data_IF_833622136191
#
_entry.id   IF_833622136191
#
_cell.length_a   1.000
_cell.length_b   1.000
_cell.length_c   1.000
_cell.angle_alpha   90.00
_cell.angle_beta   90.00
_cell.angle_gamma   90.00
#
_symmetry.space_group_name_H-M   'P 1'
#
loop_
_entity.id
_entity.type
_entity.pdbx_description
1 polymer ?
2 polymer ?
3 branched ?
4 branched ?
5 non-polymer ?
6 non-polymer ?
7 non-polymer ?
8 non-polymer ?
9 water ?
#
# COMPACT_ATOMS: atom_id res chain seq x y z
N UNK A 1 -2.78 7.31 -33.20
CA UNK A 1 -1.58 7.18 -32.30
C UNK A 1 -1.65 8.15 -31.12
N UNK A 2 -1.70 7.60 -29.92
CA UNK A 2 -2.10 8.40 -28.76
C UNK A 2 -0.94 8.81 -27.82
N UNK A 3 0.27 8.31 -28.08
CA UNK A 3 1.42 8.60 -27.22
C UNK A 3 2.73 8.83 -27.97
N UNK A 4 3.84 8.82 -27.25
CA UNK A 4 5.15 9.07 -27.81
C UNK A 4 6.20 8.20 -27.12
N UNK A 5 6.85 7.31 -27.86
CA UNK A 5 7.75 6.36 -27.23
C UNK A 5 9.15 6.90 -27.23
N UNK A 6 9.97 6.30 -26.36
CA UNK A 6 11.34 6.73 -26.13
C UNK A 6 12.02 5.54 -25.49
N UNK A 7 13.35 5.50 -25.52
CA UNK A 7 14.09 4.40 -24.92
C UNK A 7 13.62 3.93 -23.50
N UNK A 8 13.46 4.85 -22.55
CA UNK A 8 13.03 4.42 -21.20
C UNK A 8 11.73 5.08 -20.76
N UNK A 9 10.77 5.24 -21.65
CA UNK A 9 9.65 6.04 -21.26
C UNK A 9 8.55 6.00 -22.25
N UNK A 10 7.38 6.46 -21.82
CA UNK A 10 6.23 6.54 -22.68
C UNK A 10 5.39 7.73 -22.27
N UNK A 11 5.29 8.75 -23.11
CA UNK A 11 4.55 9.92 -22.76
C UNK A 11 3.16 9.85 -23.35
N UNK A 12 2.14 9.71 -22.50
CA UNK A 12 0.76 9.60 -22.97
C UNK A 12 0.29 10.86 -23.66
N UNK A 13 1.05 11.39 -24.60
CA UNK A 13 0.57 12.54 -25.37
C UNK A 13 1.18 12.37 -26.75
N UNK A 14 0.40 12.71 -27.77
CA UNK A 14 0.79 12.56 -29.15
C UNK A 14 1.80 13.62 -29.53
N UNK A 15 2.82 13.22 -30.29
CA UNK A 15 3.82 14.17 -30.78
C UNK A 15 3.52 14.77 -32.18
N UNK A 16 2.29 14.60 -32.68
CA UNK A 16 1.99 15.17 -34.01
C UNK A 16 2.34 16.64 -34.16
N UNK A 17 2.19 17.42 -33.10
CA UNK A 17 2.58 18.83 -33.14
C UNK A 17 4.06 19.03 -32.79
N UNK A 18 4.77 17.93 -32.51
CA UNK A 18 6.21 18.02 -32.19
C UNK A 18 6.64 18.63 -30.85
N UNK A 19 5.71 18.90 -29.94
CA UNK A 19 6.04 19.58 -28.65
C UNK A 19 6.49 18.65 -27.51
N UNK A 20 6.30 17.35 -27.67
CA UNK A 20 6.60 16.41 -26.64
C UNK A 20 8.11 16.39 -26.36
N UNK A 21 8.48 16.28 -25.08
CA UNK A 21 9.90 16.16 -24.70
C UNK A 21 10.05 14.98 -23.82
N UNK A 22 11.28 14.53 -23.67
CA UNK A 22 11.55 13.43 -22.78
C UNK A 22 11.19 13.81 -21.31
N UNK A 23 10.46 12.92 -20.61
CA UNK A 23 10.09 13.25 -19.23
C UNK A 23 11.33 13.35 -18.33
N UNK A 24 12.49 12.90 -18.81
CA UNK A 24 13.74 13.11 -18.09
C UNK A 24 14.47 14.42 -18.40
N UNK A 25 13.89 15.32 -19.20
CA UNK A 25 14.71 16.44 -19.69
C UNK A 25 14.04 17.77 -19.66
N UNK A 26 12.72 17.81 -19.75
CA UNK A 26 12.05 19.08 -19.88
C UNK A 26 10.62 19.01 -19.37
N UNK A 27 10.09 20.16 -18.95
CA UNK A 27 8.76 20.14 -18.33
C UNK A 27 7.73 19.49 -19.24
N UNK A 28 6.64 19.01 -18.68
CA UNK A 28 5.64 18.30 -19.44
C UNK A 28 4.38 19.11 -19.45
N UNK A 29 4.54 20.42 -19.58
CA UNK A 29 3.41 21.33 -19.45
C UNK A 29 2.43 21.29 -20.61
N UNK A 30 2.67 20.41 -21.56
CA UNK A 30 1.73 20.21 -22.67
C UNK A 30 0.79 19.06 -22.37
N UNK A 31 1.14 18.21 -21.42
CA UNK A 31 0.17 17.14 -21.09
C UNK A 31 -0.69 17.47 -19.87
N UNK A 32 -0.42 18.59 -19.22
CA UNK A 32 -1.21 19.07 -18.09
C UNK A 32 -0.77 20.49 -17.82
N UNK A 33 -1.69 21.35 -17.41
CA UNK A 33 -1.28 22.71 -17.09
C UNK A 33 -0.27 22.76 -15.95
N UNK A 34 0.50 23.85 -15.87
CA UNK A 34 1.37 24.02 -14.69
C UNK A 34 0.61 23.94 -13.37
N UNK A 35 -0.60 24.47 -13.33
CA UNK A 35 -1.33 24.46 -12.05
C UNK A 35 -1.66 23.04 -11.58
N UNK A 36 -1.87 22.12 -12.52
CA UNK A 36 -2.18 20.76 -12.14
C UNK A 36 -0.94 20.09 -11.59
N UNK A 37 0.22 20.57 -12.01
CA UNK A 37 1.45 20.05 -11.45
C UNK A 37 1.60 20.56 -10.02
N UNK A 38 1.13 21.80 -9.80
CA UNK A 38 1.12 22.40 -8.49
C UNK A 38 0.20 21.59 -7.57
N UNK A 39 -1.02 21.35 -8.05
CA UNK A 39 -1.99 20.52 -7.36
C UNK A 39 -1.39 19.15 -7.05
N UNK A 40 -0.56 18.62 -7.95
CA UNK A 40 0.06 17.35 -7.67
C UNK A 40 1.04 17.50 -6.51
N UNK A 41 1.73 18.63 -6.46
CA UNK A 41 2.70 18.87 -5.40
C UNK A 41 1.92 19.10 -4.09
N UNK A 42 0.84 19.89 -4.18
CA UNK A 42 0.02 20.12 -3.04
C UNK A 42 -0.37 18.76 -2.44
N UNK A 43 -0.78 17.84 -3.31
CA UNK A 43 -1.26 16.56 -2.84
C UNK A 43 -0.17 15.74 -2.18
N UNK A 44 1.03 15.74 -2.74
CA UNK A 44 2.11 15.01 -2.13
C UNK A 44 2.46 15.66 -0.80
N UNK A 45 2.27 16.98 -0.75
CA UNK A 45 2.57 17.72 0.45
C UNK A 45 1.60 17.27 1.56
N UNK A 46 0.32 17.14 1.22
CA UNK A 46 -0.64 16.59 2.16
C UNK A 46 -0.21 15.19 2.69
N UNK A 47 0.17 14.28 1.80
CA UNK A 47 0.47 12.92 2.21
C UNK A 47 1.70 12.86 3.06
N UNK A 48 2.60 13.82 2.87
CA UNK A 48 3.82 13.85 3.67
C UNK A 48 3.47 14.39 5.08
N UNK A 49 2.71 15.48 5.11
CA UNK A 49 2.42 16.16 6.35
C UNK A 49 1.57 15.30 7.26
N UNK A 50 0.68 14.49 6.68
CA UNK A 50 -0.13 13.53 7.43
C UNK A 50 0.59 12.19 7.60
N UNK A 51 1.25 11.72 6.54
CA UNK A 51 1.80 10.37 6.52
C UNK A 51 3.09 10.27 7.31
N UNK A 52 3.88 11.32 7.32
CA UNK A 52 5.09 11.26 8.12
C UNK A 52 4.77 11.17 9.62
N UNK A 53 4.07 12.18 10.18
CA UNK A 53 3.83 12.15 11.65
C UNK A 53 3.11 10.87 12.10
N UNK A 54 2.03 10.51 11.45
CA UNK A 54 1.30 9.30 11.80
C UNK A 54 2.13 8.01 11.83
N UNK A 55 2.99 7.81 10.84
CA UNK A 55 3.74 6.57 10.78
C UNK A 55 4.95 6.62 11.68
N UNK A 56 5.56 7.79 11.77
CA UNK A 56 6.70 7.96 12.64
C UNK A 56 6.23 7.85 14.11
N UNK A 57 5.16 8.57 14.43
CA UNK A 57 4.60 8.50 15.76
C UNK A 57 4.37 7.04 16.17
N UNK A 58 3.87 6.23 15.24
CA UNK A 58 3.74 4.80 15.49
C UNK A 58 5.04 4.12 15.95
N UNK A 59 6.15 4.43 15.29
CA UNK A 59 7.42 3.83 15.69
C UNK A 59 7.85 4.38 17.06
N UNK A 60 7.64 5.68 17.23
CA UNK A 60 8.08 6.39 18.40
C UNK A 60 7.38 5.89 19.68
N UNK A 61 6.05 5.84 19.68
CA UNK A 61 5.37 5.32 20.85
C UNK A 61 5.79 3.89 21.16
N UNK A 62 6.17 3.13 20.14
CA UNK A 62 6.56 1.75 20.40
C UNK A 62 7.88 1.70 21.18
N UNK A 63 8.76 2.67 20.93
CA UNK A 63 9.98 2.81 21.70
C UNK A 63 9.67 3.25 23.16
N UNK A 64 8.62 4.03 23.34
CA UNK A 64 8.27 4.59 24.64
C UNK A 64 7.37 3.70 25.51
N UNK A 65 6.66 2.76 24.89
CA UNK A 65 5.64 2.00 25.60
C UNK A 65 5.87 0.51 25.56
N UNK A 66 6.49 -0.01 26.61
CA UNK A 66 6.83 -1.43 26.68
C UNK A 66 5.71 -2.35 26.19
N UNK A 67 4.47 -2.04 26.56
CA UNK A 67 3.32 -2.90 26.24
C UNK A 67 3.07 -3.09 24.74
N UNK A 68 3.53 -2.14 23.92
CA UNK A 68 3.27 -2.23 22.50
C UNK A 68 4.22 -3.24 21.87
N UNK A 69 5.36 -3.48 22.52
CA UNK A 69 6.39 -4.32 21.94
C UNK A 69 6.13 -5.80 22.07
N UNK A 70 5.01 -6.27 21.51
CA UNK A 70 4.61 -7.67 21.54
C UNK A 70 4.64 -8.26 20.12
N UNK A 71 4.84 -9.59 20.00
CA UNK A 71 4.96 -10.20 18.66
C UNK A 71 3.82 -9.87 17.68
N UNK A 72 2.58 -9.87 18.15
CA UNK A 72 1.46 -9.57 17.27
C UNK A 72 1.48 -8.11 16.78
N UNK A 73 2.30 -7.27 17.40
CA UNK A 73 2.41 -5.92 16.93
C UNK A 73 3.53 -5.73 15.92
N UNK A 74 4.40 -6.72 15.78
CA UNK A 74 5.55 -6.56 14.88
C UNK A 74 5.11 -6.14 13.48
N UNK A 75 4.05 -6.78 12.98
CA UNK A 75 3.64 -6.59 11.60
C UNK A 75 3.03 -5.20 11.39
N UNK A 76 2.51 -4.61 12.47
CA UNK A 76 1.99 -3.26 12.42
C UNK A 76 3.13 -2.25 12.36
N UNK A 77 4.25 -2.60 12.99
CA UNK A 77 5.41 -1.74 12.97
C UNK A 77 5.96 -1.77 11.57
N UNK A 78 5.99 -2.98 11.03
CA UNK A 78 6.40 -3.23 9.68
C UNK A 78 5.56 -2.36 8.74
N UNK A 79 4.26 -2.34 9.00
CA UNK A 79 3.36 -1.58 8.20
C UNK A 79 3.81 -0.13 8.22
N UNK A 80 4.19 0.37 9.39
CA UNK A 80 4.50 1.78 9.49
C UNK A 80 5.83 2.11 8.81
N UNK A 81 6.76 1.17 8.81
CA UNK A 81 8.03 1.33 8.12
C UNK A 81 7.79 1.40 6.62
N UNK A 82 6.89 0.57 6.15
CA UNK A 82 6.57 0.50 4.74
C UNK A 82 5.95 1.82 4.28
N UNK A 83 4.97 2.29 5.04
CA UNK A 83 4.36 3.57 4.76
C UNK A 83 5.44 4.64 4.70
N UNK A 84 6.50 4.49 5.49
CA UNK A 84 7.59 5.48 5.46
C UNK A 84 8.46 5.38 4.19
N UNK A 85 8.69 4.16 3.72
CA UNK A 85 9.33 4.00 2.40
C UNK A 85 8.52 4.74 1.33
N UNK A 86 7.20 4.67 1.42
CA UNK A 86 6.38 5.38 0.46
C UNK A 86 6.57 6.89 0.58
N UNK A 87 6.65 7.37 1.82
CA UNK A 87 6.71 8.80 2.08
C UNK A 87 8.01 9.43 1.61
N UNK A 88 9.11 8.71 1.78
CA UNK A 88 10.44 9.25 1.43
C UNK A 88 10.97 8.77 0.08
N UNK A 89 10.69 7.52 -0.27
CA UNK A 89 11.08 7.04 -1.58
C UNK A 89 10.24 7.68 -2.66
N UNK A 90 8.94 7.83 -2.39
CA UNK A 90 7.99 8.25 -3.39
C UNK A 90 7.50 9.68 -3.24
N UNK A 91 6.79 9.95 -2.13
CA UNK A 91 6.08 11.23 -1.96
C UNK A 91 7.03 12.44 -2.00
N UNK A 92 8.17 12.37 -1.33
CA UNK A 92 9.04 13.53 -1.30
C UNK A 92 9.70 13.80 -2.64
N UNK A 93 10.23 12.75 -3.25
CA UNK A 93 10.71 12.77 -4.63
C UNK A 93 9.68 13.41 -5.56
N UNK A 94 8.43 12.99 -5.42
CA UNK A 94 7.40 13.51 -6.31
C UNK A 94 7.00 14.96 -6.01
N UNK A 95 7.13 15.37 -4.75
CA UNK A 95 6.87 16.76 -4.43
C UNK A 95 7.88 17.57 -5.27
N UNK A 96 9.13 17.12 -5.20
CA UNK A 96 10.25 17.81 -5.80
C UNK A 96 10.17 17.80 -7.34
N UNK A 97 10.00 16.62 -7.93
CA UNK A 97 9.95 16.51 -9.38
C UNK A 97 8.76 17.26 -9.95
N UNK A 98 7.61 17.12 -9.32
CA UNK A 98 6.43 17.81 -9.83
C UNK A 98 6.62 19.33 -9.94
N UNK A 99 7.45 19.91 -9.08
CA UNK A 99 7.60 21.36 -9.06
C UNK A 99 8.56 21.82 -10.19
N UNK A 100 9.31 20.87 -10.72
CA UNK A 100 10.09 21.03 -11.95
C UNK A 100 9.26 20.68 -13.18
N UNK A 101 8.15 19.96 -12.99
CA UNK A 101 7.29 19.57 -14.10
C UNK A 101 7.78 18.38 -14.90
N UNK A 102 8.82 17.70 -14.43
CA UNK A 102 9.22 16.41 -15.01
C UNK A 102 10.17 15.66 -14.10
N UNK A 103 10.51 14.44 -14.47
CA UNK A 103 11.28 13.61 -13.59
C UNK A 103 12.78 13.93 -13.69
N UNK A 104 13.20 14.97 -12.98
CA UNK A 104 14.57 15.48 -13.12
C UNK A 104 15.69 14.56 -12.70
N UNK A 105 15.42 13.39 -12.12
CA UNK A 105 16.54 12.54 -11.65
C UNK A 105 16.95 11.53 -12.68
N UNK A 106 16.24 11.49 -13.80
CA UNK A 106 16.66 10.63 -14.90
C UNK A 106 16.32 9.17 -14.70
N UNK A 107 16.60 8.35 -15.72
CA UNK A 107 16.29 6.92 -15.76
C UNK A 107 16.82 6.13 -14.55
N UNK A 108 18.03 6.41 -14.07
CA UNK A 108 18.50 5.63 -12.92
C UNK A 108 17.72 6.03 -11.67
N UNK A 109 17.56 7.33 -11.43
CA UNK A 109 16.70 7.82 -10.38
C UNK A 109 15.27 7.32 -10.53
N UNK A 110 14.86 7.02 -11.75
CA UNK A 110 13.52 6.53 -12.01
C UNK A 110 13.45 5.14 -11.39
N UNK A 111 14.56 4.43 -11.46
CA UNK A 111 14.63 3.07 -10.94
C UNK A 111 14.67 3.06 -9.42
N UNK A 112 15.44 3.99 -8.84
CA UNK A 112 15.49 4.17 -7.41
C UNK A 112 14.11 4.51 -6.85
N UNK A 113 13.49 5.54 -7.38
CA UNK A 113 12.23 5.92 -6.81
C UNK A 113 11.17 4.84 -7.07
N UNK A 114 11.24 4.18 -8.21
CA UNK A 114 10.24 3.19 -8.55
C UNK A 114 10.41 1.98 -7.65
N UNK A 115 11.65 1.61 -7.41
CA UNK A 115 11.94 0.48 -6.55
C UNK A 115 11.44 0.73 -5.11
N UNK A 116 11.86 1.83 -4.51
CA UNK A 116 11.54 2.05 -3.11
C UNK A 116 10.04 2.34 -2.89
N UNK A 117 9.42 2.96 -3.87
CA UNK A 117 8.02 3.28 -3.79
C UNK A 117 7.22 1.98 -3.92
N UNK A 118 7.70 1.10 -4.77
CA UNK A 118 7.01 -0.15 -5.00
C UNK A 118 7.28 -1.07 -3.83
N UNK A 119 8.53 -1.10 -3.36
CA UNK A 119 8.86 -1.92 -2.20
C UNK A 119 7.93 -1.54 -1.05
N UNK A 120 7.87 -0.24 -0.74
CA UNK A 120 7.11 0.21 0.40
C UNK A 120 5.67 -0.23 0.32
N UNK A 121 5.05 0.01 -0.84
CA UNK A 121 3.63 -0.24 -0.99
C UNK A 121 3.33 -1.72 -0.96
N UNK A 122 4.33 -2.54 -1.25
CA UNK A 122 4.13 -3.97 -1.36
C UNK A 122 4.35 -4.66 -0.01
N UNK A 123 5.31 -4.15 0.76
CA UNK A 123 5.49 -4.55 2.14
C UNK A 123 4.24 -4.20 2.92
N UNK A 124 3.67 -3.03 2.65
CA UNK A 124 2.45 -2.66 3.34
C UNK A 124 1.38 -3.69 3.03
N UNK A 125 1.10 -3.88 1.74
CA UNK A 125 0.07 -4.84 1.30
C UNK A 125 0.28 -6.22 1.95
N UNK A 126 1.50 -6.74 1.89
CA UNK A 126 1.71 -8.08 2.42
C UNK A 126 1.63 -8.10 3.94
N UNK A 127 1.89 -6.95 4.54
CA UNK A 127 1.64 -6.77 5.95
C UNK A 127 0.15 -6.95 6.23
N UNK A 128 -0.72 -6.34 5.43
CA UNK A 128 -2.16 -6.45 5.70
C UNK A 128 -2.59 -7.92 5.56
N UNK A 129 -1.86 -8.65 4.72
CA UNK A 129 -2.22 -10.01 4.46
C UNK A 129 -1.75 -10.86 5.63
N UNK A 130 -0.48 -10.70 6.00
CA UNK A 130 0.10 -11.45 7.10
C UNK A 130 -0.66 -11.19 8.39
N UNK A 131 -1.09 -9.95 8.61
CA UNK A 131 -1.80 -9.60 9.80
C UNK A 131 -3.14 -10.33 9.84
N UNK A 132 -3.73 -10.55 8.67
CA UNK A 132 -4.99 -11.26 8.62
C UNK A 132 -4.74 -12.73 8.91
N UNK A 133 -3.64 -13.27 8.41
CA UNK A 133 -3.31 -14.66 8.61
C UNK A 133 -3.13 -14.90 10.12
N UNK A 134 -2.23 -14.12 10.73
CA UNK A 134 -1.98 -14.19 12.16
C UNK A 134 -3.26 -14.09 12.99
N UNK A 135 -4.16 -13.19 12.63
CA UNK A 135 -5.39 -13.06 13.38
C UNK A 135 -6.25 -14.30 13.26
N UNK A 136 -6.25 -14.88 12.06
CA UNK A 136 -7.04 -16.06 11.77
C UNK A 136 -6.53 -17.19 12.64
N UNK A 137 -5.22 -17.39 12.61
CA UNK A 137 -4.53 -18.38 13.38
C UNK A 137 -4.79 -18.26 14.89
N UNK A 138 -4.66 -17.05 15.43
CA UNK A 138 -4.78 -16.86 16.86
C UNK A 138 -6.22 -16.93 17.36
N UNK A 139 -7.18 -16.48 16.56
CA UNK A 139 -8.56 -16.40 17.04
C UNK A 139 -9.36 -17.63 16.62
N UNK A 140 -9.09 -18.13 15.43
CA UNK A 140 -9.83 -19.24 14.88
C UNK A 140 -9.18 -20.55 15.29
N UNK A 141 -7.94 -20.48 15.74
CA UNK A 141 -7.26 -21.65 16.30
C UNK A 141 -7.42 -22.86 15.37
N UNK A 142 -6.99 -22.72 14.10
CA UNK A 142 -7.14 -23.82 13.16
C UNK A 142 -6.10 -24.91 13.40
N UNK A 143 -5.12 -24.64 14.27
CA UNK A 143 -4.10 -25.63 14.59
C UNK A 143 -4.07 -25.90 16.10
N UNK A 144 -4.49 -27.09 16.50
CA UNK A 144 -4.55 -27.42 17.92
C UNK A 144 -3.16 -27.31 18.54
N UNK A 145 -3.09 -26.71 19.73
CA UNK A 145 -1.84 -26.62 20.47
C UNK A 145 -0.92 -25.45 20.09
N UNK A 146 -1.19 -24.83 18.96
CA UNK A 146 -0.30 -23.77 18.44
C UNK A 146 -0.34 -22.50 19.30
N UNK A 147 0.84 -22.00 19.64
CA UNK A 147 0.98 -20.76 20.40
C UNK A 147 1.83 -19.78 19.59
N UNK A 148 1.24 -18.63 19.22
CA UNK A 148 1.92 -17.65 18.38
C UNK A 148 2.95 -16.86 19.17
N UNK A 149 4.22 -16.96 18.79
CA UNK A 149 5.26 -16.24 19.52
C UNK A 149 6.22 -15.44 18.66
N UNK A 150 7.25 -14.90 19.29
CA UNK A 150 8.21 -14.05 18.62
C UNK A 150 8.65 -14.56 17.25
N UNK A 151 9.15 -15.80 17.20
CA UNK A 151 9.69 -16.37 15.97
C UNK A 151 8.70 -16.39 14.81
N UNK A 152 7.44 -16.67 15.08
CA UNK A 152 6.47 -16.65 13.98
C UNK A 152 6.29 -15.22 13.48
N UNK A 153 6.38 -14.27 14.41
CA UNK A 153 6.16 -12.87 14.10
C UNK A 153 7.25 -12.37 13.16
N UNK A 154 8.48 -12.77 13.44
CA UNK A 154 9.62 -12.44 12.60
C UNK A 154 9.49 -13.07 11.22
N UNK A 155 9.03 -14.31 11.17
CA UNK A 155 8.86 -14.98 9.89
C UNK A 155 7.79 -14.27 9.09
N UNK A 156 6.76 -13.78 9.78
CA UNK A 156 5.72 -13.01 9.14
C UNK A 156 6.29 -11.74 8.52
N UNK A 157 7.21 -11.08 9.22
CA UNK A 157 7.76 -9.85 8.72
C UNK A 157 8.63 -10.14 7.50
N UNK A 158 9.53 -11.12 7.64
CA UNK A 158 10.44 -11.49 6.57
C UNK A 158 9.67 -11.88 5.33
N UNK A 159 8.59 -12.65 5.52
CA UNK A 159 7.75 -13.04 4.41
C UNK A 159 7.32 -11.81 3.58
N UNK A 160 6.95 -10.74 4.25
CA UNK A 160 6.47 -9.59 3.52
C UNK A 160 7.60 -8.94 2.71
N UNK A 161 8.78 -8.90 3.31
CA UNK A 161 9.94 -8.35 2.64
C UNK A 161 10.15 -9.11 1.33
N UNK A 162 10.21 -10.43 1.45
CA UNK A 162 10.45 -11.31 0.32
C UNK A 162 9.36 -11.15 -0.74
N UNK A 163 8.09 -11.14 -0.35
CA UNK A 163 7.03 -10.99 -1.35
C UNK A 163 7.16 -9.63 -2.02
N UNK A 164 7.64 -8.63 -1.29
CA UNK A 164 7.74 -7.29 -1.85
C UNK A 164 8.89 -7.26 -2.85
N UNK A 165 10.04 -7.79 -2.46
CA UNK A 165 11.16 -7.94 -3.38
C UNK A 165 10.75 -8.69 -4.64
N UNK A 166 9.90 -9.71 -4.48
CA UNK A 166 9.48 -10.53 -5.62
C UNK A 166 8.66 -9.68 -6.59
N UNK A 167 8.43 -8.43 -6.20
CA UNK A 167 7.55 -7.59 -6.99
C UNK A 167 8.32 -6.37 -7.49
N UNK A 168 9.19 -5.83 -6.66
CA UNK A 168 9.88 -4.60 -6.97
C UNK A 168 11.20 -4.83 -7.68
N UNK A 169 11.75 -6.04 -7.54
CA UNK A 169 13.10 -6.34 -8.02
C UNK A 169 13.18 -6.70 -9.52
N UNK A 170 12.35 -7.63 -9.99
CA UNK A 170 12.32 -7.98 -11.41
C UNK A 170 12.43 -6.80 -12.42
N UNK A 171 11.62 -5.75 -12.25
CA UNK A 171 11.68 -4.67 -13.23
C UNK A 171 13.01 -3.95 -13.20
N UNK A 172 13.87 -4.32 -12.26
CA UNK A 172 15.19 -3.73 -12.22
C UNK A 172 16.12 -4.57 -13.08
N UNK A 173 15.66 -5.75 -13.49
CA UNK A 173 16.55 -6.70 -14.15
C UNK A 173 15.93 -7.48 -15.30
N UNK A 174 15.03 -6.89 -16.07
CA UNK A 174 14.57 -7.55 -17.29
C UNK A 174 13.09 -7.81 -17.39
N UNK A 175 12.47 -8.05 -16.26
CA UNK A 175 11.07 -8.43 -16.27
C UNK A 175 10.24 -7.23 -15.79
N UNK A 176 9.37 -6.77 -16.68
CA UNK A 176 8.82 -5.41 -16.72
C UNK A 176 9.92 -4.35 -16.65
N UNK A 177 9.53 -3.11 -16.38
CA UNK A 177 10.51 -2.04 -16.15
C UNK A 177 9.87 -0.89 -15.37
N UNK A 178 10.69 -0.01 -14.81
CA UNK A 178 10.18 1.25 -14.25
C UNK A 178 10.25 2.38 -15.27
N UNK A 179 9.16 3.09 -15.48
CA UNK A 179 9.20 4.27 -16.32
C UNK A 179 8.39 5.39 -15.66
N UNK A 180 8.62 6.64 -16.07
CA UNK A 180 7.76 7.66 -15.49
C UNK A 180 6.32 7.32 -15.80
N UNK A 181 5.38 7.96 -15.11
CA UNK A 181 3.99 7.52 -15.14
C UNK A 181 3.03 8.72 -15.12
N UNK A 182 1.83 8.52 -15.64
CA UNK A 182 0.86 9.60 -15.70
C UNK A 182 1.53 10.91 -16.08
N UNK A 183 1.57 11.86 -15.14
CA UNK A 183 2.12 13.17 -15.39
C UNK A 183 3.64 13.18 -15.46
N UNK A 184 4.23 11.99 -15.41
CA UNK A 184 5.65 11.87 -15.69
C UNK A 184 6.54 12.36 -14.55
N UNK A 185 5.95 12.65 -13.40
CA UNK A 185 6.75 13.13 -12.27
C UNK A 185 7.10 12.02 -11.30
N UNK A 186 6.39 10.91 -11.36
CA UNK A 186 6.83 9.76 -10.56
C UNK A 186 6.88 8.52 -11.42
N UNK A 187 7.58 7.51 -10.92
CA UNK A 187 7.91 6.36 -11.70
C UNK A 187 7.26 5.15 -11.07
N UNK A 188 6.73 4.26 -11.88
CA UNK A 188 6.22 3.00 -11.42
C UNK A 188 6.38 1.88 -12.44
N UNK A 189 5.87 0.71 -12.09
CA UNK A 189 5.86 -0.43 -12.97
C UNK A 189 5.14 -0.08 -14.26
N UNK A 190 5.77 -0.43 -15.38
CA UNK A 190 5.14 -0.29 -16.69
C UNK A 190 4.14 -1.42 -16.87
N UNK A 191 2.88 -1.13 -16.60
CA UNK A 191 1.85 -2.15 -16.67
C UNK A 191 0.87 -1.78 -17.75
N UNK A 192 1.27 -0.94 -18.70
CA UNK A 192 0.28 -0.42 -19.66
C UNK A 192 0.82 -0.28 -21.09
N UNK A 193 2.07 -0.65 -21.32
CA UNK A 193 2.59 -0.76 -22.68
C UNK A 193 3.18 -2.15 -22.87
N UNK A 194 2.85 -2.78 -24.01
CA UNK A 194 3.44 -4.07 -24.37
C UNK A 194 4.86 -3.77 -24.72
N UNK A 195 5.81 -4.36 -24.01
CA UNK A 195 7.18 -4.02 -24.23
C UNK A 195 7.88 -5.35 -24.11
N UNK A 196 7.85 -6.07 -25.23
CA UNK A 196 8.25 -7.46 -25.31
C UNK A 196 9.67 -7.70 -24.85
N UNK A 197 10.52 -6.69 -24.98
CA UNK A 197 11.92 -6.87 -24.58
C UNK A 197 12.02 -7.09 -23.07
N UNK A 198 10.98 -6.71 -22.33
CA UNK A 198 10.94 -6.90 -20.88
C UNK A 198 9.78 -7.78 -20.42
N UNK A 199 8.91 -8.15 -21.36
CA UNK A 199 7.84 -9.10 -21.08
C UNK A 199 6.75 -8.54 -20.18
N UNK A 200 6.39 -7.30 -20.43
CA UNK A 200 5.36 -6.65 -19.65
C UNK A 200 4.12 -7.52 -19.44
N UNK A 201 3.61 -8.10 -20.51
CA UNK A 201 2.33 -8.81 -20.44
C UNK A 201 2.32 -9.85 -19.30
N UNK A 202 3.30 -10.75 -19.30
CA UNK A 202 3.30 -11.80 -18.31
C UNK A 202 3.52 -11.23 -16.89
N UNK A 203 4.39 -10.22 -16.75
CA UNK A 203 4.60 -9.61 -15.45
C UNK A 203 3.30 -9.05 -14.88
N UNK A 204 2.53 -8.41 -15.75
CA UNK A 204 1.28 -7.84 -15.33
C UNK A 204 0.36 -8.95 -14.84
N UNK A 205 0.35 -10.08 -15.54
CA UNK A 205 -0.45 -11.22 -15.14
C UNK A 205 0.04 -11.74 -13.80
N UNK A 206 1.34 -11.88 -13.66
CA UNK A 206 1.89 -12.32 -12.39
C UNK A 206 1.50 -11.36 -11.24
N UNK A 207 1.58 -10.05 -11.49
CA UNK A 207 1.20 -9.06 -10.49
C UNK A 207 -0.24 -9.25 -10.11
N UNK A 208 -1.09 -9.33 -11.12
CA UNK A 208 -2.51 -9.42 -10.90
C UNK A 208 -2.85 -10.64 -10.05
N UNK A 209 -2.19 -11.76 -10.34
CA UNK A 209 -2.54 -13.02 -9.70
C UNK A 209 -1.90 -13.12 -8.33
N UNK A 210 -0.58 -12.97 -8.29
CA UNK A 210 0.17 -13.19 -7.08
C UNK A 210 0.13 -12.03 -6.07
N UNK A 211 -0.06 -10.80 -6.54
CA UNK A 211 0.07 -9.62 -5.68
C UNK A 211 -1.22 -8.86 -5.57
N UNK A 212 -2.25 -9.35 -6.24
CA UNK A 212 -3.57 -8.82 -6.03
C UNK A 212 -4.58 -9.92 -5.66
N UNK A 213 -4.77 -10.93 -6.52
CA UNK A 213 -5.77 -11.98 -6.30
C UNK A 213 -5.50 -12.83 -5.03
N UNK A 214 -4.30 -13.39 -4.91
CA UNK A 214 -3.93 -14.14 -3.73
C UNK A 214 -4.21 -13.33 -2.46
N UNK A 215 -3.48 -12.21 -2.27
CA UNK A 215 -3.75 -11.25 -1.20
C UNK A 215 -5.24 -11.11 -0.92
N UNK A 216 -6.02 -10.79 -1.95
CA UNK A 216 -7.46 -10.62 -1.79
C UNK A 216 -8.15 -11.89 -1.27
N UNK A 217 -7.71 -13.06 -1.76
CA UNK A 217 -8.34 -14.30 -1.36
C UNK A 217 -7.97 -14.65 0.10
N UNK A 218 -6.69 -14.60 0.42
CA UNK A 218 -6.27 -14.83 1.79
C UNK A 218 -6.97 -13.91 2.80
N UNK A 219 -7.09 -12.62 2.48
CA UNK A 219 -7.71 -11.67 3.38
C UNK A 219 -9.19 -12.00 3.61
N UNK A 220 -9.90 -12.37 2.56
CA UNK A 220 -11.32 -12.71 2.67
C UNK A 220 -11.56 -14.00 3.45
N UNK A 221 -10.74 -14.99 3.16
CA UNK A 221 -10.82 -16.23 3.88
C UNK A 221 -10.57 -15.97 5.36
N UNK A 222 -9.38 -15.47 5.71
CA UNK A 222 -9.05 -15.27 7.11
C UNK A 222 -10.08 -14.43 7.86
N UNK A 223 -10.48 -13.29 7.30
CA UNK A 223 -11.37 -12.42 8.04
C UNK A 223 -12.79 -12.97 7.99
N UNK A 224 -13.10 -13.69 6.91
CA UNK A 224 -14.41 -14.37 6.81
C UNK A 224 -14.50 -15.43 7.90
N UNK A 225 -13.47 -16.27 8.02
CA UNK A 225 -13.40 -17.22 9.13
C UNK A 225 -13.50 -16.53 10.47
N UNK A 226 -12.75 -15.45 10.63
CA UNK A 226 -12.69 -14.76 11.90
C UNK A 226 -14.08 -14.25 12.26
N UNK A 227 -14.78 -13.68 11.30
CA UNK A 227 -16.11 -13.18 11.62
C UNK A 227 -17.04 -14.33 11.95
N UNK A 228 -16.89 -15.46 11.26
CA UNK A 228 -17.71 -16.62 11.53
C UNK A 228 -17.47 -17.14 12.96
N UNK A 229 -16.23 -17.43 13.30
CA UNK A 229 -15.87 -17.81 14.65
C UNK A 229 -16.42 -16.88 15.72
N UNK A 230 -16.35 -15.57 15.50
CA UNK A 230 -16.81 -14.63 16.50
C UNK A 230 -18.34 -14.57 16.56
N UNK A 231 -19.01 -14.81 15.43
CA UNK A 231 -20.47 -14.86 15.45
C UNK A 231 -20.93 -16.11 16.24
N UNK A 232 -20.28 -17.23 15.96
CA UNK A 232 -20.58 -18.47 16.64
C UNK A 232 -20.34 -18.38 18.16
N UNK A 233 -19.17 -17.89 18.58
CA UNK A 233 -18.91 -17.73 20.00
C UNK A 233 -20.01 -16.89 20.64
N UNK A 234 -20.41 -15.82 19.98
CA UNK A 234 -21.39 -14.93 20.58
C UNK A 234 -22.78 -15.61 20.69
N UNK A 235 -23.15 -16.37 19.67
CA UNK A 235 -24.46 -17.04 19.61
C UNK A 235 -24.59 -18.09 20.72
N UNK A 236 -23.48 -18.80 20.97
CA UNK A 236 -23.33 -19.71 22.07
C UNK A 236 -23.09 -19.04 23.43
N UNK A 237 -23.14 -17.71 23.49
CA UNK A 237 -22.81 -17.02 24.73
C UNK A 237 -23.55 -15.71 24.87
N UNK A 238 -24.82 -15.72 24.48
CA UNK A 238 -25.61 -14.52 24.49
C UNK A 238 -25.88 -13.98 25.87
N UNK A 239 -25.55 -14.73 26.90
CA UNK A 239 -25.70 -14.17 28.24
C UNK A 239 -24.60 -13.15 28.52
N UNK A 240 -23.56 -13.12 27.66
CA UNK A 240 -22.44 -12.17 27.84
C UNK A 240 -22.58 -10.92 26.96
N UNK A 241 -22.86 -9.78 27.58
CA UNK A 241 -23.05 -8.52 26.82
C UNK A 241 -21.74 -8.10 26.11
N UNK A 242 -20.62 -8.26 26.81
CA UNK A 242 -19.31 -7.98 26.26
C UNK A 242 -19.07 -8.75 24.97
N UNK A 243 -19.38 -10.04 24.98
CA UNK A 243 -19.15 -10.85 23.80
C UNK A 243 -20.01 -10.36 22.65
N UNK A 244 -21.19 -9.83 22.95
CA UNK A 244 -22.06 -9.37 21.88
C UNK A 244 -21.43 -8.13 21.26
N UNK A 245 -20.86 -7.28 22.11
CA UNK A 245 -20.15 -6.11 21.65
C UNK A 245 -18.94 -6.48 20.80
N UNK A 246 -18.13 -7.42 21.28
CA UNK A 246 -16.93 -7.80 20.55
C UNK A 246 -17.33 -8.24 19.14
N UNK A 247 -18.45 -8.93 19.05
CA UNK A 247 -18.85 -9.44 17.78
C UNK A 247 -19.22 -8.31 16.82
N UNK A 248 -19.87 -7.27 17.35
CA UNK A 248 -20.25 -6.13 16.54
C UNK A 248 -19.01 -5.30 16.14
N UNK A 249 -18.15 -5.02 17.10
CA UNK A 249 -16.98 -4.23 16.81
C UNK A 249 -16.07 -4.95 15.82
N UNK A 250 -15.96 -6.27 15.96
CA UNK A 250 -15.07 -7.05 15.13
C UNK A 250 -15.60 -7.12 13.71
N UNK A 251 -16.92 -7.26 13.59
CA UNK A 251 -17.53 -7.32 12.28
C UNK A 251 -17.32 -5.98 11.59
N UNK A 252 -17.54 -4.89 12.31
CA UNK A 252 -17.32 -3.55 11.78
C UNK A 252 -15.85 -3.33 11.33
N UNK A 253 -14.87 -3.69 12.16
CA UNK A 253 -13.49 -3.56 11.74
C UNK A 253 -13.20 -4.33 10.45
N UNK A 254 -13.76 -5.53 10.34
CA UNK A 254 -13.45 -6.36 9.20
C UNK A 254 -14.02 -5.70 7.93
N UNK A 255 -15.22 -5.16 8.03
CA UNK A 255 -15.81 -4.51 6.87
C UNK A 255 -14.90 -3.35 6.44
N UNK A 256 -14.56 -2.49 7.41
CA UNK A 256 -13.64 -1.39 7.20
C UNK A 256 -12.30 -1.84 6.60
N UNK A 257 -11.66 -2.86 7.18
CA UNK A 257 -10.36 -3.31 6.63
C UNK A 257 -10.45 -3.77 5.20
N UNK A 258 -11.50 -4.54 4.91
CA UNK A 258 -11.69 -5.14 3.61
C UNK A 258 -12.06 -4.08 2.58
N UNK A 259 -12.98 -3.19 2.93
CA UNK A 259 -13.30 -2.10 2.00
C UNK A 259 -12.07 -1.24 1.68
N UNK A 260 -11.26 -0.98 2.70
CA UNK A 260 -10.04 -0.20 2.58
C UNK A 260 -9.02 -0.87 1.64
N UNK A 261 -8.95 -2.19 1.69
CA UNK A 261 -8.04 -2.93 0.82
C UNK A 261 -8.49 -2.80 -0.64
N UNK A 262 -9.80 -2.95 -0.84
CA UNK A 262 -10.40 -2.78 -2.14
C UNK A 262 -10.16 -1.38 -2.68
N UNK A 263 -10.46 -0.35 -1.89
CA UNK A 263 -10.26 1.02 -2.36
C UNK A 263 -8.79 1.26 -2.75
N UNK A 264 -7.88 0.59 -2.08
CA UNK A 264 -6.47 0.86 -2.31
C UNK A 264 -5.93 0.18 -3.57
N UNK A 265 -6.45 -1.01 -3.91
CA UNK A 265 -5.87 -1.82 -4.99
C UNK A 265 -6.81 -2.11 -6.16
N UNK A 266 -8.12 -2.09 -5.91
CA UNK A 266 -9.07 -2.40 -6.97
C UNK A 266 -8.89 -1.46 -8.15
N UNK A 267 -8.73 -0.16 -7.89
CA UNK A 267 -8.54 0.75 -9.03
C UNK A 267 -7.35 0.42 -9.91
N UNK A 268 -6.19 0.14 -9.33
CA UNK A 268 -5.04 -0.27 -10.14
C UNK A 268 -5.37 -1.56 -10.90
N UNK A 269 -5.95 -2.51 -10.18
CA UNK A 269 -6.34 -3.77 -10.79
C UNK A 269 -7.34 -3.52 -11.93
N UNK A 270 -8.37 -2.72 -11.68
CA UNK A 270 -9.38 -2.47 -12.69
C UNK A 270 -8.82 -1.83 -13.95
N UNK A 271 -7.87 -0.93 -13.76
CA UNK A 271 -7.26 -0.20 -14.87
C UNK A 271 -6.27 -1.05 -15.65
N UNK A 272 -5.43 -1.80 -14.94
CA UNK A 272 -4.51 -2.71 -15.58
C UNK A 272 -5.27 -3.76 -16.36
N UNK A 273 -6.41 -4.18 -15.83
CA UNK A 273 -7.22 -5.18 -16.50
C UNK A 273 -7.76 -4.60 -17.81
N UNK A 274 -8.37 -3.43 -17.72
CA UNK A 274 -8.92 -2.73 -18.88
C UNK A 274 -7.88 -2.55 -19.98
N UNK A 275 -6.74 -1.91 -19.66
CA UNK A 275 -5.67 -1.72 -20.62
C UNK A 275 -5.25 -3.04 -21.29
N UNK A 276 -5.16 -4.10 -20.50
CA UNK A 276 -4.79 -5.43 -20.98
C UNK A 276 -5.83 -5.93 -21.99
N UNK A 277 -7.09 -5.56 -21.77
CA UNK A 277 -8.22 -6.01 -22.57
C UNK A 277 -8.57 -5.06 -23.73
N UNK A 278 -7.98 -3.87 -23.73
CA UNK A 278 -8.29 -2.82 -24.70
C UNK A 278 -6.98 -2.18 -25.15
N UNK A 279 -6.16 -2.98 -25.83
CA UNK A 279 -4.74 -2.68 -26.08
C UNK A 279 -4.38 -1.27 -26.55
N UNK A 280 -3.61 -0.56 -25.70
CA UNK A 280 -3.00 0.73 -26.05
C UNK A 280 -3.91 1.86 -26.49
N UNK A 281 -5.12 1.94 -25.91
CA UNK A 281 -6.06 3.02 -26.23
C UNK A 281 -5.60 4.36 -25.62
N UNK A 282 -6.34 5.42 -25.92
CA UNK A 282 -5.97 6.76 -25.44
C UNK A 282 -6.10 6.89 -23.92
N UNK A 283 -5.05 6.52 -23.19
CA UNK A 283 -5.02 6.69 -21.74
C UNK A 283 -4.21 7.92 -21.31
N UNK A 284 -4.91 9.00 -20.99
CA UNK A 284 -4.26 10.25 -20.60
C UNK A 284 -3.44 10.21 -19.31
N UNK A 285 -2.60 11.22 -19.11
CA UNK A 285 -1.71 11.31 -17.95
C UNK A 285 -2.49 11.41 -16.65
N UNK A 286 -3.53 12.22 -16.64
CA UNK A 286 -4.33 12.45 -15.44
C UNK A 286 -5.20 11.23 -15.06
N UNK A 287 -5.64 10.48 -16.07
CA UNK A 287 -6.31 9.20 -15.86
C UNK A 287 -5.40 8.11 -15.26
N UNK A 288 -4.10 8.15 -15.56
CA UNK A 288 -3.19 7.12 -15.05
C UNK A 288 -2.79 7.45 -13.62
N UNK A 289 -3.24 8.61 -13.15
CA UNK A 289 -2.90 9.12 -11.84
C UNK A 289 -3.96 8.72 -10.80
N UNK A 290 -5.17 8.38 -11.27
CA UNK A 290 -6.28 8.01 -10.38
C UNK A 290 -5.99 6.75 -9.54
N UNK A 291 -5.64 5.63 -10.20
CA UNK A 291 -5.29 4.46 -9.39
C UNK A 291 -4.11 4.76 -8.45
N UNK A 292 -3.23 5.66 -8.84
CA UNK A 292 -2.07 6.04 -8.04
C UNK A 292 -2.49 6.83 -6.80
N UNK A 293 -3.44 7.75 -6.98
CA UNK A 293 -4.03 8.50 -5.90
C UNK A 293 -4.59 7.53 -4.86
N UNK A 294 -5.41 6.58 -5.29
CA UNK A 294 -5.96 5.58 -4.37
C UNK A 294 -4.91 4.77 -3.61
N UNK A 295 -3.94 4.21 -4.31
CA UNK A 295 -2.90 3.42 -3.65
C UNK A 295 -2.02 4.24 -2.67
N UNK A 296 -1.62 5.43 -3.11
CA UNK A 296 -0.70 6.27 -2.34
C UNK A 296 -1.31 6.77 -1.03
N UNK A 297 -2.59 7.12 -1.06
CA UNK A 297 -3.25 7.68 0.11
C UNK A 297 -3.34 6.67 1.26
N UNK A 298 -3.09 5.40 0.95
CA UNK A 298 -3.15 4.35 1.93
C UNK A 298 -2.02 4.48 2.97
N UNK A 299 -1.06 5.36 2.73
CA UNK A 299 0.05 5.48 3.68
C UNK A 299 -0.42 6.39 4.84
N UNK A 300 -1.59 6.97 4.63
CA UNK A 300 -2.29 7.71 5.65
C UNK A 300 -3.46 6.89 6.22
N UNK A 301 -4.37 6.39 5.37
CA UNK A 301 -5.56 5.74 5.93
C UNK A 301 -5.31 4.36 6.58
N UNK A 302 -4.33 3.60 6.08
CA UNK A 302 -3.96 2.36 6.76
C UNK A 302 -3.55 2.56 8.22
N UNK A 303 -2.66 3.52 8.49
CA UNK A 303 -2.28 3.68 9.90
C UNK A 303 -3.46 4.19 10.73
N UNK A 304 -4.39 4.90 10.11
CA UNK A 304 -5.58 5.29 10.82
C UNK A 304 -6.37 4.02 11.21
N UNK A 305 -6.51 3.10 10.27
CA UNK A 305 -7.36 1.95 10.50
C UNK A 305 -6.70 0.92 11.43
N UNK A 306 -5.47 0.56 11.12
CA UNK A 306 -4.74 -0.47 11.82
C UNK A 306 -4.00 0.00 13.05
N UNK A 307 -3.72 1.29 13.14
CA UNK A 307 -2.96 1.79 14.28
C UNK A 307 -3.82 2.71 15.16
N UNK A 308 -4.38 3.75 14.59
CA UNK A 308 -5.10 4.72 15.41
C UNK A 308 -6.39 4.15 15.95
N UNK A 309 -6.97 3.22 15.23
CA UNK A 309 -8.24 2.63 15.63
C UNK A 309 -8.02 1.41 16.55
N UNK A 310 -6.76 1.13 16.84
CA UNK A 310 -6.38 0.11 17.77
C UNK A 310 -6.18 0.72 19.18
N UNK A 311 -7.00 0.25 20.12
CA UNK A 311 -7.10 0.78 21.49
C UNK A 311 -5.75 1.06 22.17
N UNK A 312 -4.85 0.09 22.12
CA UNK A 312 -3.57 0.20 22.76
C UNK A 312 -2.74 1.31 22.15
N UNK A 313 -2.50 1.21 20.84
CA UNK A 313 -1.72 2.22 20.17
C UNK A 313 -2.34 3.58 20.44
N UNK A 314 -3.65 3.69 20.27
CA UNK A 314 -4.25 5.00 20.44
C UNK A 314 -4.01 5.56 21.84
N UNK A 315 -4.20 4.75 22.88
CA UNK A 315 -3.94 5.22 24.26
C UNK A 315 -2.50 5.66 24.43
N UNK A 316 -1.58 4.86 23.92
CA UNK A 316 -0.18 5.25 24.00
C UNK A 316 0.16 6.52 23.23
N UNK A 317 -0.45 6.70 22.06
CA UNK A 317 -0.23 7.93 21.30
C UNK A 317 -0.75 9.15 22.03
N UNK A 318 -1.95 9.02 22.59
CA UNK A 318 -2.53 10.09 23.38
C UNK A 318 -1.61 10.42 24.53
N UNK A 319 -1.17 9.40 25.27
CA UNK A 319 -0.27 9.66 26.39
C UNK A 319 0.99 10.39 25.93
N UNK A 320 1.58 9.97 24.81
CA UNK A 320 2.83 10.56 24.36
C UNK A 320 2.62 11.96 23.82
N UNK A 321 1.47 12.21 23.21
CA UNK A 321 1.20 13.53 22.63
C UNK A 321 0.80 14.55 23.69
N UNK A 322 0.29 14.07 24.82
CA UNK A 322 -0.02 14.96 25.92
C UNK A 322 1.08 14.84 26.95
N UNK A 323 2.32 14.78 26.45
CA UNK A 323 3.52 14.96 27.26
C UNK A 323 3.66 13.97 28.43
N UNK A 324 2.68 13.09 28.59
CA UNK A 324 2.84 11.95 29.50
C UNK A 324 1.67 11.63 30.42
N UNK A 325 0.48 12.15 30.13
CA UNK A 325 -0.64 12.01 31.03
C UNK A 325 -1.92 11.63 30.30
N UNK A 326 -2.90 11.12 31.03
CA UNK A 326 -4.25 10.87 30.51
C UNK A 326 -4.43 9.46 29.96
N UNK B 1 -12.43 -16.25 23.31
CA UNK B 1 -12.19 -15.34 22.15
C UNK B 1 -11.73 -13.95 22.61
N UNK B 2 -12.31 -13.48 23.72
CA UNK B 2 -12.08 -12.11 24.16
C UNK B 2 -10.58 -11.81 24.31
N UNK B 3 -9.86 -12.65 25.05
CA UNK B 3 -8.46 -12.39 25.29
C UNK B 3 -7.72 -12.38 23.97
N UNK B 4 -8.06 -13.34 23.12
CA UNK B 4 -7.50 -13.40 21.78
C UNK B 4 -7.75 -12.13 20.96
N UNK B 5 -9.00 -11.66 20.97
CA UNK B 5 -9.38 -10.47 20.27
C UNK B 5 -8.58 -9.27 20.77
N UNK B 6 -8.47 -9.11 22.07
CA UNK B 6 -7.65 -8.02 22.62
C UNK B 6 -6.20 -8.13 22.16
N UNK B 7 -5.63 -9.32 22.26
CA UNK B 7 -4.26 -9.56 21.79
C UNK B 7 -4.00 -9.09 20.36
N UNK B 8 -4.99 -9.23 19.47
CA UNK B 8 -4.78 -8.93 18.06
C UNK B 8 -5.28 -7.54 17.70
N UNK B 9 -5.74 -6.79 18.70
CA UNK B 9 -6.11 -5.40 18.48
C UNK B 9 -7.48 -5.22 17.86
N UNK B 10 -8.33 -6.23 17.98
CA UNK B 10 -9.64 -6.12 17.38
C UNK B 10 -10.71 -5.73 18.39
N UNK B 11 -10.39 -5.82 19.66
CA UNK B 11 -11.38 -5.47 20.66
C UNK B 11 -10.78 -4.86 21.94
#
# INVERSE_FOLDING_TARGET
MNGTEGPNFYVPFSNKTGVVRSPFEAPQYYLAEPWQFSMLAAYMFLLIMLGFPINFLTLYVTVQHKKLRTPLNYILLNLAVADLFMVFGGFTTTLYTSLHGYFVFGPTGCNLEGFFATLGGEIALWSLVVLAIERYVVVCKPMSNFRFGENHAIMGVAFTWVMALACAAPPLVGWSRYIPEGMQCSCGIDYYTPHEETNNESFVIYMFVVHFIIPLIVIFFCYGQLVFTVKEAAAQQQESATTQKAEKEVTRMVIIMVIAFLICWLPYAGVAFYIFTHQGSDFGPIFMTIPAFFAKTSAVYNPVIYIMMNKQFRNCMVTTLCCGKNPLGDDEASTTVSKTETSQVAPA
ILENLKDVGLF
#
